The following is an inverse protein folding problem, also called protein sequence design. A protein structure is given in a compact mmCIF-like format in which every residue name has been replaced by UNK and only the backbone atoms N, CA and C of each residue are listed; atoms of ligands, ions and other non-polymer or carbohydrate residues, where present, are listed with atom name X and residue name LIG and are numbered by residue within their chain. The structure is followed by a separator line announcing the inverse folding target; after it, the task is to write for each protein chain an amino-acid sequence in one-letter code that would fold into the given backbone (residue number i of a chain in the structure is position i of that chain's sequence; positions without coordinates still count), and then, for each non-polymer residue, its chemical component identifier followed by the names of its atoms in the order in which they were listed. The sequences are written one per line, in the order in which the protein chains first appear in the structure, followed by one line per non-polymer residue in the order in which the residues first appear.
data_IF_855192412503
#
_entry.id   IF_855192412503
#
_cell.length_a   1.000
_cell.length_b   1.000
_cell.length_c   1.000
_cell.angle_alpha   90.00
_cell.angle_beta   90.00
_cell.angle_gamma   90.00
#
_symmetry.space_group_name_H-M   'P 1'
#
loop_
_entity.id
_entity.type
_entity.pdbx_description
1 polymer ?
#
# COMPACT_ATOMS: atom_id res chain seq x y z
N UNK A 1 23.22 36.87 -5.02
CA UNK A 1 24.19 36.21 -5.72
C UNK A 1 22.85 35.25 -6.40
N UNK A 2 22.81 34.79 -7.73
CA UNK A 2 21.64 33.99 -8.04
C UNK A 2 21.82 32.63 -8.31
N UNK A 3 20.88 31.73 -7.83
CA UNK A 3 21.07 30.64 -7.18
C UNK A 3 21.80 29.44 -8.16
N UNK A 4 22.35 30.22 -9.29
CA UNK A 4 22.73 29.40 -10.55
C UNK A 4 24.70 29.45 -10.00
N UNK A 5 24.91 30.76 -9.48
CA UNK A 5 26.25 31.10 -8.94
C UNK A 5 26.96 30.17 -7.85
N UNK A 6 25.82 29.82 -6.54
CA UNK A 6 26.18 28.85 -5.83
C UNK A 6 26.78 27.20 -5.87
N UNK A 7 26.29 27.05 -7.09
CA UNK A 7 26.60 25.25 -7.64
C UNK A 7 27.59 25.59 -8.78
N UNK A 8 28.39 26.78 -9.31
CA UNK A 8 29.43 26.83 -10.44
C UNK A 8 30.54 26.29 -10.17
N UNK A 9 30.75 26.20 -8.62
CA UNK A 9 31.87 25.27 -8.20
C UNK A 9 31.90 23.97 -8.00
N UNK A 10 30.83 22.97 -8.41
CA UNK A 10 31.01 21.50 -8.29
C UNK A 10 31.12 21.09 -10.17
N UNK A 11 31.24 19.97 -9.79
CA UNK A 11 31.58 19.38 -11.04
C UNK A 11 30.27 18.41 -11.36
N UNK A 12 29.92 18.70 -12.85
CA UNK A 12 28.48 18.50 -13.15
C UNK A 12 28.03 16.57 -13.08
N UNK A 13 27.61 17.02 -12.70
CA UNK A 13 26.91 15.39 -11.87
C UNK A 13 27.47 14.29 -11.16
N UNK A 14 28.55 14.79 -10.04
CA UNK A 14 29.06 14.77 -9.33
C UNK A 14 28.15 14.33 -7.99
N UNK A 15 28.60 13.76 -6.88
CA UNK A 15 28.15 12.94 -5.86
C UNK A 15 27.44 14.10 -4.73
N UNK A 16 28.86 15.23 -4.72
CA UNK A 16 28.04 16.40 -3.93
C UNK A 16 27.63 17.40 -4.54
N UNK A 17 27.52 17.65 -5.73
CA UNK A 17 26.52 18.43 -7.07
C UNK A 17 24.73 17.89 -6.29
N UNK A 18 24.95 16.43 -6.64
CA UNK A 18 23.89 16.27 -6.36
C UNK A 18 22.85 16.23 -4.67
N UNK A 19 23.84 15.93 -3.58
CA UNK A 19 23.48 15.70 -1.99
C UNK A 19 23.27 17.35 -1.57
N UNK A 20 23.53 17.88 -2.29
CA UNK A 20 23.58 19.81 -1.86
C UNK A 20 22.53 20.41 -2.61
N UNK A 21 21.90 20.06 -4.31
CA UNK A 21 21.09 20.30 -4.67
C UNK A 21 19.85 19.25 -4.29
N UNK A 22 19.65 17.96 -3.88
CA UNK A 22 18.83 17.68 -2.96
C UNK A 22 18.24 18.57 -2.35
N UNK A 23 19.50 18.22 -1.24
CA UNK A 23 19.46 18.87 0.49
C UNK A 23 18.82 20.28 0.40
N UNK A 24 19.21 21.21 -0.71
CA UNK A 24 18.62 22.27 -0.50
C UNK A 24 17.09 22.59 -1.37
N UNK A 25 16.42 21.70 -2.09
CA UNK A 25 15.73 22.03 -2.57
C UNK A 25 14.01 20.97 -2.48
N UNK A 26 14.38 19.83 -1.36
CA UNK A 26 13.66 18.76 -1.05
C UNK A 26 12.09 19.74 -0.37
N UNK A 27 12.64 20.31 0.64
CA UNK A 27 11.29 21.02 1.03
C UNK A 27 10.48 21.60 -0.20
N UNK A 28 11.19 22.50 -1.05
CA UNK A 28 10.47 22.42 -2.68
C UNK A 28 9.66 21.84 -3.27
N UNK A 29 10.47 20.83 -3.30
CA UNK A 29 10.00 19.79 -4.41
C UNK A 29 8.84 19.17 -3.25
N UNK A 30 8.82 18.78 -2.45
CA UNK A 30 8.04 18.69 -1.11
C UNK A 30 6.22 19.45 -1.67
N UNK A 31 6.54 20.62 -1.68
CA UNK A 31 5.47 21.94 -2.35
C UNK A 31 5.13 21.94 -2.84
N UNK A 32 5.57 21.13 -4.07
CA UNK A 32 4.89 20.98 -5.45
C UNK A 32 4.33 19.30 -5.95
N UNK A 33 4.69 18.54 -4.80
CA UNK A 33 3.90 17.24 -4.45
C UNK A 33 2.54 17.78 -3.45
N UNK A 34 2.52 18.44 -2.63
CA UNK A 34 1.53 18.83 -2.10
C UNK A 34 0.24 20.16 -2.60
N UNK A 35 1.11 20.34 -3.51
CA UNK A 35 0.26 21.31 -5.02
C UNK A 35 -0.46 20.56 -5.37
N UNK A 36 0.26 19.20 -5.96
CA UNK A 36 -0.51 17.95 -6.91
C UNK A 36 -1.56 17.68 -6.19
N UNK A 37 -1.44 17.38 -5.30
CA UNK A 37 -2.22 16.20 -4.71
C UNK A 37 -3.36 16.93 -4.09
N UNK A 38 -3.19 18.23 -3.96
CA UNK A 38 -4.20 19.31 -3.65
C UNK A 38 -5.15 19.29 -4.93
N UNK A 39 -4.40 19.33 -6.08
CA UNK A 39 -5.79 19.60 -7.37
C UNK A 39 -5.99 18.53 -8.05
N UNK A 40 -5.35 17.42 -7.28
CA UNK A 40 -5.93 15.40 -7.50
C UNK A 40 -7.10 15.31 -6.55
N UNK A 41 -7.12 15.99 -5.33
CA UNK A 41 -7.82 15.43 -4.33
C UNK A 41 -7.23 14.20 -3.45
N UNK A 42 -6.14 14.19 -3.39
CA UNK A 42 -5.21 13.07 -2.99
C UNK A 42 -4.29 13.15 -1.73
N UNK A 43 -3.67 12.86 -1.24
CA UNK A 43 -3.05 12.42 -0.24
C UNK A 43 -1.44 12.45 -0.50
N UNK A 44 -0.73 13.15 -0.18
CA UNK A 44 0.71 13.51 -1.40
C UNK A 44 1.37 12.45 -0.21
N UNK A 45 1.43 12.46 0.70
CA UNK A 45 2.07 11.16 1.53
C UNK A 45 1.83 10.07 1.25
N UNK A 46 0.54 9.47 1.85
CA UNK A 46 0.07 8.56 1.76
C UNK A 46 0.03 7.48 -0.13
N UNK A 47 -0.44 8.36 -1.11
CA UNK A 47 -0.77 8.42 -2.45
C UNK A 47 1.14 8.25 -3.33
N UNK A 48 2.29 8.61 -2.55
CA UNK A 48 3.42 8.70 -2.65
C UNK A 48 3.79 9.37 -3.76
N UNK A 49 3.13 10.79 -3.77
CA UNK A 49 3.67 11.75 -4.68
C UNK A 49 4.65 12.68 -4.24
N UNK A 50 5.37 12.22 -2.82
CA UNK A 50 6.47 12.94 -2.14
C UNK A 50 7.60 12.38 -2.86
N UNK A 51 7.37 10.39 -2.67
CA UNK A 51 8.50 9.46 -3.81
C UNK A 51 8.74 10.38 -5.18
N UNK A 52 7.73 10.60 -6.15
CA UNK A 52 7.63 10.88 -7.08
C UNK A 52 8.44 12.27 -7.85
N UNK A 53 8.13 13.22 -6.73
CA UNK A 53 9.00 14.45 -6.58
C UNK A 53 10.56 14.29 -6.02
N UNK A 54 10.74 13.40 -4.86
CA UNK A 54 12.14 13.31 -4.97
C UNK A 54 12.81 12.65 -5.93
N UNK A 55 11.89 11.68 -6.91
CA UNK A 55 13.00 11.30 -7.83
C UNK A 55 12.72 11.79 -9.22
N UNK A 56 11.88 12.84 -9.33
CA UNK A 56 12.04 14.25 -10.03
C UNK A 56 13.08 15.07 -9.59
N UNK A 57 13.35 14.96 -8.61
CA UNK A 57 14.19 16.16 -8.24
C UNK A 57 15.93 15.35 -8.26
N UNK A 58 16.37 14.21 -8.02
CA UNK A 58 17.26 13.40 -7.99
C UNK A 58 17.59 13.41 -9.21
N UNK A 59 16.43 12.94 -10.63
CA UNK A 59 16.82 12.93 -11.76
C UNK A 59 17.29 14.26 -12.33
N UNK A 60 17.12 15.32 -12.29
CA UNK A 60 17.26 16.98 -12.48
C UNK A 60 18.40 17.29 -12.06
N UNK A 61 18.73 16.99 -10.61
CA UNK A 61 19.99 16.67 -9.91
C UNK A 61 21.07 16.11 -10.62
N UNK A 62 20.95 15.16 -10.94
CA UNK A 62 22.24 14.53 -11.58
C UNK A 62 22.88 14.88 -12.87
N UNK A 63 22.00 15.92 -14.08
CA UNK A 63 21.76 16.52 -14.92
C UNK A 63 22.25 17.42 -15.08
N UNK A 64 21.93 18.35 -14.26
CA UNK A 64 21.84 19.70 -13.81
C UNK A 64 23.43 20.38 -13.89
N UNK A 65 23.47 21.38 -14.91
CA UNK A 65 24.55 22.07 -15.55
C UNK A 65 24.51 23.58 -14.91
N UNK A 66 25.40 23.89 -14.08
CA UNK A 66 25.67 25.66 -13.44
C UNK A 66 25.79 26.35 -14.60
N UNK A 67 26.65 25.48 -15.30
CA UNK A 67 27.51 26.67 -16.47
C UNK A 67 26.49 27.50 -17.59
N UNK A 68 25.61 27.11 -17.64
CA UNK A 68 24.20 27.13 -18.75
C UNK A 68 23.54 28.23 -18.09
N UNK A 69 23.59 28.75 -16.82
CA UNK A 69 23.77 29.88 -15.73
C UNK A 69 21.72 29.83 -15.32
N UNK A 70 21.09 28.73 -15.99
CA UNK A 70 19.50 28.74 -15.48
C UNK A 70 19.66 28.06 -14.05
N UNK A 71 18.67 29.12 -13.70
CA UNK A 71 18.79 28.69 -12.03
C UNK A 71 18.23 27.48 -11.75
N UNK A 72 18.68 26.45 -11.06
CA UNK A 72 17.89 24.91 -10.98
C UNK A 72 16.77 24.68 -10.35
N UNK A 73 15.69 25.38 -9.64
CA UNK A 73 14.38 25.91 -9.76
C UNK A 73 13.67 25.96 -10.86
N UNK A 74 14.21 26.79 -11.85
CA UNK A 74 13.37 26.89 -13.18
C UNK A 74 13.42 25.72 -14.31
N UNK A 75 15.10 24.90 -14.25
CA UNK A 75 15.18 23.85 -14.80
C UNK A 75 14.19 22.43 -14.53
N UNK A 76 14.49 22.38 -12.77
CA UNK A 76 13.99 21.02 -12.48
C UNK A 76 12.42 21.07 -12.22
N UNK A 77 11.82 22.18 -12.38
CA UNK A 77 10.17 22.53 -12.19
C UNK A 77 9.02 21.61 -12.90
N UNK A 78 8.92 21.47 -14.09
CA UNK A 78 8.74 20.76 -14.89
C UNK A 78 9.03 19.33 -14.49
N UNK A 79 9.67 18.82 -14.66
CA UNK A 79 10.32 17.47 -14.78
C UNK A 79 9.48 16.76 -13.14
N UNK A 80 9.71 17.67 -11.83
CA UNK A 80 9.44 17.71 -10.71
C UNK A 80 7.70 17.09 -10.90
N UNK A 81 7.12 18.11 -11.01
CA UNK A 81 5.63 18.39 -11.36
C UNK A 81 4.91 16.89 -12.17
N UNK A 82 5.91 17.04 -13.51
CA UNK A 82 5.28 15.84 -14.16
C UNK A 82 5.54 14.48 -13.36
N UNK A 83 6.42 14.29 -12.56
CA UNK A 83 6.78 12.76 -11.82
C UNK A 83 5.76 12.85 -10.85
N UNK A 84 4.95 13.90 -10.14
CA UNK A 84 4.30 13.92 -8.98
C UNK A 84 2.95 13.52 -9.40
N UNK A 85 3.09 14.02 -10.80
CA UNK A 85 1.53 14.14 -11.75
C UNK A 85 1.32 12.36 -12.12
N UNK A 86 2.37 11.48 -12.72
CA UNK A 86 2.24 10.50 -12.60
C UNK A 86 2.03 9.91 -11.84
N UNK A 87 2.91 9.75 -10.13
CA UNK A 87 1.72 9.40 -9.24
C UNK A 87 0.80 9.31 -9.01
N UNK A 88 0.57 10.51 -8.97
CA UNK A 88 -1.18 10.88 -8.66
C UNK A 88 -2.07 10.34 -9.86
N UNK A 89 -1.69 10.11 -11.22
CA UNK A 89 -2.28 9.15 -12.38
C UNK A 89 -2.48 7.66 -11.97
N UNK A 90 -0.93 7.33 -11.32
CA UNK A 90 -1.36 5.79 -11.13
C UNK A 90 -2.01 5.78 -9.79
N UNK A 91 -2.03 6.71 -8.85
CA UNK A 91 -3.34 6.25 -7.48
C UNK A 91 -4.46 6.20 -7.51
N UNK A 92 -4.86 7.49 -8.65
CA UNK A 92 -6.31 7.85 -9.18
C UNK A 92 -6.36 6.48 -10.31
N UNK A 93 -5.49 5.39 -11.12
CA UNK A 93 -6.14 4.87 -11.65
C UNK A 93 -6.52 3.61 -10.85
N UNK A 94 -5.76 3.08 -10.14
CA UNK A 94 -5.64 2.16 -9.02
C UNK A 94 -7.33 2.83 -8.36
N UNK A 95 -7.76 3.94 -8.17
CA UNK A 95 -8.37 4.00 -8.00
C UNK A 95 -10.42 3.58 -8.76
N UNK A 96 -9.72 4.01 -10.01
CA UNK A 96 -10.79 4.10 -10.90
C UNK A 96 -11.14 2.40 -11.93
N UNK A 97 -9.78 1.53 -11.84
CA UNK A 97 -9.83 0.26 -12.14
C UNK A 97 -10.81 -0.30 -10.97
N UNK A 98 -11.43 0.02 -10.23
CA UNK A 98 -12.27 -0.66 -9.20
C UNK A 98 -13.63 -0.18 -8.92
N UNK A 99 -14.40 -0.21 -10.45
CA UNK A 99 -15.85 -0.52 -9.39
C UNK A 99 -16.51 -1.23 -8.90
N UNK A 100 -16.02 -2.35 -8.81
CA UNK A 100 -16.18 -3.90 -7.68
C UNK A 100 -15.25 -3.68 -6.60
N UNK A 101 -13.86 -3.44 -6.51
CA UNK A 101 -12.57 -3.78 -5.52
C UNK A 101 -12.60 -2.83 -4.82
N UNK A 102 -12.72 -1.09 -4.64
CA UNK A 102 -11.94 -0.52 -3.96
C UNK A 102 -12.86 -0.94 -2.06
N UNK A 103 -14.36 -1.21 -2.36
CA UNK A 103 -14.79 -1.34 -1.39
C UNK A 103 -14.24 -2.57 -0.48
N UNK A 104 -14.29 -3.65 -0.68
CA UNK A 104 -13.50 -4.97 -0.59
C UNK A 104 -11.99 -4.79 -0.28
N UNK A 105 -11.38 -3.91 -1.03
CA UNK A 105 -9.79 -3.48 -0.35
C UNK A 105 -9.71 -2.98 0.89
N UNK A 106 -10.60 -1.98 1.02
CA UNK A 106 -10.68 -1.06 2.12
C UNK A 106 -10.97 -1.37 3.03
N UNK A 107 -12.32 -2.36 2.95
CA UNK A 107 -12.60 -3.21 3.71
C UNK A 107 -12.16 -4.69 4.39
N UNK A 108 -11.26 -5.24 3.98
CA UNK A 108 -10.06 -5.87 3.84
C UNK A 108 -9.06 -5.45 5.01
N UNK A 109 -8.57 -4.19 4.31
CA UNK A 109 -8.20 -3.23 5.53
C UNK A 109 -8.14 -3.15 6.72
N UNK A 110 -9.57 -2.79 6.60
CA UNK A 110 -10.38 -2.21 8.27
C UNK A 110 -10.49 -3.74 9.22
N UNK A 111 -10.96 -4.73 8.37
CA UNK A 111 -11.28 -5.87 9.07
C UNK A 111 -9.71 -7.02 9.56
N UNK A 112 -8.66 -6.56 8.79
CA UNK A 112 -7.56 -6.91 9.05
C UNK A 112 -6.92 -6.31 10.59
N UNK A 113 -7.19 -4.76 10.35
CA UNK A 113 -6.74 -4.00 12.03
C UNK A 113 -7.16 -4.69 12.83
N UNK A 114 -8.94 -4.89 12.75
CA UNK A 114 -9.82 -5.36 13.84
C UNK A 114 -9.09 -6.92 14.41
N UNK A 115 -9.18 -7.99 13.17
CA UNK A 115 -8.29 -9.10 13.51
C UNK A 115 -7.07 -8.63 14.17
N UNK A 116 -6.39 -7.85 13.83
CA UNK A 116 -4.92 -7.54 14.93
C UNK A 116 -5.41 -7.14 16.59
N UNK A 117 -6.41 -6.47 16.53
CA UNK A 117 -7.15 -6.04 18.20
C UNK A 117 -7.28 -7.33 18.94
N UNK A 118 -8.39 -8.36 18.06
CA UNK A 118 -8.96 -9.24 18.72
C UNK A 118 -7.83 -10.46 18.81
N UNK A 119 -6.94 -10.96 18.03
CA UNK A 119 -5.58 -11.75 17.78
C UNK A 119 -4.28 -10.83 17.50
N UNK A 120 -3.56 -10.13 18.49
CA UNK A 120 -2.63 -9.65 18.80
C UNK A 120 -1.37 -10.58 18.02
N UNK A 121 -1.63 -11.73 18.48
CA UNK A 121 -0.22 -12.44 18.28
C UNK A 121 -0.42 -12.61 17.02
N UNK A 122 -1.30 -12.98 15.97
CA UNK A 122 -1.48 -12.38 14.42
C UNK A 122 -0.02 -11.54 13.66
N UNK A 123 -0.05 -10.11 14.89
CA UNK A 123 1.02 -9.46 14.43
C UNK A 123 2.80 -9.72 14.42
N UNK A 124 2.60 -10.82 15.09
CA UNK A 124 3.82 -11.34 15.41
C UNK A 124 4.31 -12.35 14.26
N UNK A 125 3.19 -12.34 13.29
CA UNK A 125 3.23 -13.70 12.58
C UNK A 125 3.18 -15.38 12.76
N UNK A 126 2.96 -14.88 14.10
CA UNK A 126 2.90 -16.34 15.11
C UNK A 126 1.28 -16.93 15.23
N UNK A 127 0.53 -18.07 14.64
CA UNK A 127 -0.80 -17.98 14.56
C UNK A 127 -0.69 -18.75 15.80
N UNK A 128 -1.42 -18.73 17.35
CA UNK A 128 -1.62 -19.56 18.01
C UNK A 128 -2.23 -21.20 17.51
N UNK A 129 -1.12 -21.93 17.70
CA UNK A 129 -1.20 -23.53 17.33
C UNK A 129 -0.83 -23.62 16.11
N UNK A 130 0.79 -23.96 15.94
CA UNK A 130 0.99 -25.64 15.40
C UNK A 130 2.54 -25.55 15.46
N UNK A 131 3.23 -26.44 16.64
CA UNK A 131 4.15 -26.92 16.73
C UNK A 131 4.25 -28.53 16.14
N UNK A 132 4.55 -28.47 14.74
CA UNK A 132 4.13 -29.05 13.74
C UNK A 132 5.26 -28.94 12.38
N UNK A 133 6.45 -29.39 12.60
CA UNK A 133 8.20 -28.69 11.89
C UNK A 133 7.30 -29.67 10.91
N UNK A 134 7.35 -29.40 9.44
CA UNK A 134 7.92 -29.48 7.99
C UNK A 134 6.31 -29.37 7.50
N UNK A 135 6.48 -28.63 6.22
CA UNK A 135 5.43 -28.70 5.28
C UNK A 135 4.52 -27.36 5.37
N UNK A 136 4.10 -26.82 4.29
CA UNK A 136 2.43 -26.35 4.25
C UNK A 136 2.82 -24.67 4.36
N UNK A 137 3.52 -24.13 3.89
CA UNK A 137 3.48 -22.68 3.92
C UNK A 137 2.05 -22.46 3.22
N UNK A 138 1.76 -23.10 1.75
CA UNK A 138 0.70 -22.97 0.85
C UNK A 138 -0.43 -23.49 1.70
N UNK A 139 -0.77 -24.47 2.90
CA UNK A 139 -1.87 -24.53 3.62
C UNK A 139 -1.98 -23.78 4.26
N UNK A 140 -1.14 -22.44 4.98
CA UNK A 140 -1.18 -21.78 5.51
C UNK A 140 -1.60 -20.17 5.37
N UNK A 141 -1.60 -20.10 4.00
CA UNK A 141 -2.37 -18.77 3.21
C UNK A 141 -3.93 -19.54 2.98
N UNK A 142 -4.15 -20.64 2.59
CA UNK A 142 -5.63 -21.30 2.27
C UNK A 142 -6.40 -21.04 3.67
N UNK A 143 -5.62 -21.39 4.70
CA UNK A 143 -6.55 -21.41 6.14
C UNK A 143 -6.52 -20.09 6.75
N UNK A 144 -5.52 -19.35 6.12
CA UNK A 144 -5.87 -17.51 6.72
C UNK A 144 -6.50 -16.99 5.66
N UNK A 145 -6.85 -17.19 4.34
CA UNK A 145 -7.91 -16.92 3.30
C UNK A 145 -9.29 -17.23 3.71
N UNK A 146 -9.38 -18.45 3.99
CA UNK A 146 -10.67 -19.26 4.74
C UNK A 146 -10.98 -18.60 6.26
N UNK A 147 -10.31 -18.45 6.95
CA UNK A 147 -10.76 -17.91 8.21
C UNK A 147 -11.01 -16.01 8.21
N UNK A 148 -9.94 -15.36 7.14
CA UNK A 148 -10.47 -14.46 6.86
C UNK A 148 -11.74 -14.33 6.02
N UNK A 149 -11.83 -14.97 5.32
CA UNK A 149 -13.49 -14.60 4.21
C UNK A 149 -14.52 -14.94 5.46
N UNK A 150 -14.18 -15.95 6.22
CA UNK A 150 -15.17 -16.47 7.11
C UNK A 150 -15.43 -15.59 7.85
N UNK A 151 -14.84 -14.95 8.51
CA UNK A 151 -14.69 -13.36 9.43
C UNK A 151 -15.47 -12.63 8.93
N UNK A 152 -14.94 -12.41 8.11
CA UNK A 152 -15.50 -11.28 7.18
C UNK A 152 -17.56 -11.70 6.64
N UNK A 153 -17.75 -12.61 6.34
CA UNK A 153 -18.72 -13.23 6.08
C UNK A 153 -19.97 -13.07 7.48
N UNK A 154 -19.38 -13.44 8.26
CA UNK A 154 -19.74 -13.50 10.08
C UNK A 154 -19.73 -11.97 10.55
N UNK A 155 -19.19 -11.36 10.30
CA UNK A 155 -19.25 -9.71 10.31
C UNK A 155 -20.30 -9.00 9.61
N UNK A 156 -20.58 -9.12 8.14
CA UNK A 156 -21.64 -8.67 7.40
C UNK A 156 -22.86 -9.13 7.79
N UNK A 157 -23.16 -10.46 8.23
CA UNK A 157 -24.28 -10.86 8.88
C UNK A 157 -24.66 -10.59 9.50
N UNK A 158 -23.82 -9.93 10.87
CA UNK A 158 -23.77 -9.84 12.46
C UNK A 158 -23.85 -8.80 12.55
N UNK A 159 -24.90 -7.78 12.60
CA UNK A 159 -24.68 -6.25 12.88
C UNK A 159 -24.72 -6.08 14.39
N UNK A 160 -23.28 -6.22 15.29
CA UNK A 160 -22.74 -5.15 15.85
C UNK A 160 -23.40 -5.49 17.31
N UNK A 161 -24.01 -6.55 17.89
CA UNK A 161 -24.34 -6.30 19.14
C UNK A 161 -25.02 -7.92 19.79
N UNK A 162 -24.44 -9.20 19.67
CA UNK A 162 -24.49 -10.44 20.73
C UNK A 162 -23.00 -11.11 20.68
N UNK A 163 -22.55 -10.93 21.81
CA UNK A 163 -21.15 -11.35 21.48
C UNK A 163 -21.70 -12.58 22.22
N UNK A 164 -23.17 -13.96 21.73
CA UNK A 164 -23.12 -15.50 22.11
C UNK A 164 -22.74 -15.44 20.79
N UNK A 165 -22.88 -14.63 19.57
CA UNK A 165 -22.62 -14.94 18.13
C UNK A 165 -20.83 -15.17 17.65
N UNK A 166 -20.68 -14.24 18.29
CA UNK A 166 -19.19 -14.16 18.66
C UNK A 166 -18.35 -15.45 18.56
N UNK A 167 -19.06 -15.85 19.96
CA UNK A 167 -18.33 -17.06 21.02
C UNK A 167 -18.64 -18.25 19.70
N UNK A 168 -19.95 -18.60 19.17
CA UNK A 168 -20.60 -19.66 18.16
C UNK A 168 -19.25 -19.64 17.46
N UNK A 169 -19.13 -18.15 16.59
CA UNK A 169 -18.57 -18.11 15.16
C UNK A 169 -17.23 -18.48 15.58
N UNK A 170 -16.38 -18.28 16.65
CA UNK A 170 -15.08 -18.49 17.11
C UNK A 170 -15.26 -20.27 17.02
N UNK A 171 -16.22 -20.67 17.80
CA UNK A 171 -15.92 -22.51 17.55
C UNK A 171 -16.48 -22.95 16.48
N UNK A 172 -17.28 -22.39 15.20
CA UNK A 172 -17.50 -22.45 13.89
C UNK A 172 -15.40 -22.25 12.88
N UNK A 173 -14.98 -21.48 13.27
CA UNK A 173 -13.79 -21.01 12.61
C UNK A 173 -12.91 -22.23 13.44
N UNK A 174 -12.47 -22.59 14.85
CA UNK A 174 -11.71 -23.53 14.97
C UNK A 174 -11.91 -25.15 14.25
N UNK A 175 -13.39 -24.95 14.01
CA UNK A 175 -13.74 -26.39 13.47
C UNK A 175 -13.48 -26.31 11.90
N UNK A 176 -13.41 -25.03 11.56
CA UNK A 176 -13.22 -25.17 9.59
C UNK A 176 -11.68 -25.09 9.60
N UNK A 177 -11.00 -24.51 10.86
CA UNK A 177 -9.63 -24.54 10.73
C UNK A 177 -9.08 -26.11 11.21
N UNK A 178 -9.72 -27.07 11.72
CA UNK A 178 -9.65 -28.47 12.06
C UNK A 178 -9.80 -29.67 10.73
N UNK A 179 -10.93 -28.76 10.17
CA UNK A 179 -10.41 -29.48 8.40
C UNK A 179 -9.46 -30.10 7.79
N UNK A 180 -9.37 -31.33 6.88
CA UNK A 180 -8.21 -31.32 6.07
C UNK A 180 -8.53 -30.53 4.99
N UNK A 181 -7.54 -30.06 4.01
CA UNK A 181 -7.15 -28.69 2.63
C UNK A 181 -8.35 -29.66 2.10
N UNK A 182 -8.74 -30.63 1.53
CA UNK A 182 -9.70 -30.90 0.60
C UNK A 182 -11.75 -30.16 1.07
N UNK A 183 -11.48 -30.68 1.95
CA UNK A 183 -12.57 -30.47 2.49
C UNK A 183 -12.88 -28.48 2.97
N UNK A 184 -12.39 -27.86 3.11
CA UNK A 184 -12.05 -26.39 3.30
C UNK A 184 -12.28 -26.13 2.08
N UNK A 185 -11.42 -26.39 0.98
CA UNK A 185 -11.74 -26.01 -0.33
C UNK A 185 -13.17 -25.94 -1.04
N UNK A 186 -13.01 -27.17 -0.58
CA UNK A 186 -14.58 -27.55 -1.06
C UNK A 186 -16.05 -26.54 -0.64
N UNK A 187 -15.41 -26.63 0.52
CA UNK A 187 -16.52 -25.36 1.22
C UNK A 187 -16.26 -24.16 1.05
N UNK A 188 -15.35 -23.85 0.14
CA UNK A 188 -14.60 -22.41 -0.59
C UNK A 188 -16.04 -22.03 -1.37
N UNK A 189 -15.16 -23.50 -2.57
CA UNK A 189 -15.78 -23.30 -3.74
C UNK A 189 -17.59 -23.40 -3.84
N UNK A 190 -18.45 -24.00 -3.18
CA UNK A 190 -19.46 -24.08 -3.07
C UNK A 190 -20.53 -23.00 -2.29
N UNK A 191 -19.34 -22.64 -1.35
CA UNK A 191 -20.65 -21.66 -0.34
C UNK A 191 -20.11 -19.64 -0.65
N UNK A 192 -18.99 -19.91 -1.09
CA UNK A 192 -18.00 -18.67 -1.39
C UNK A 192 -18.07 -18.48 -2.68
N UNK A 193 -17.66 -19.63 -3.65
CA UNK A 193 -18.01 -19.16 -5.11
C UNK A 193 -19.10 -19.33 -5.67
N UNK A 194 -20.32 -20.05 -5.30
CA UNK A 194 -21.52 -20.71 -5.56
C UNK A 194 -20.84 -21.55 -6.32
N UNK A 195 -20.21 -22.11 -6.45
CA UNK A 195 -19.97 -23.59 -7.42
C UNK A 195 -20.75 -24.66 -7.28
N UNK A 196 -21.30 -25.24 -8.23
CA UNK A 196 -22.44 -26.62 -7.64
C UNK A 196 -21.39 -27.88 -7.66
N UNK A 197 -22.05 -28.34 -6.94
CA UNK A 197 -21.25 -29.77 -6.84
C UNK A 197 -21.39 -31.28 -7.86
N UNK A 198 -22.73 -30.69 -8.49
CA UNK A 198 -22.77 -31.24 -9.86
C UNK A 198 -22.02 -30.52 -11.26
N UNK A 199 -20.86 -31.21 -11.65
CA UNK A 199 -20.31 -30.16 -12.34
C UNK A 199 -20.87 -29.94 -13.61
#
# INVERSE_FOLDING_TARGET
MSDAEKYQSYEKGSEELVAVLVEDHMGWATSIAKSVARSWNLDWQIDGLDGGAYEGLLFCARRYDASTGVPFRAYARRRIHEASTEEARKSKSWQRGTSMGASVEQDSREISAKLFDVFPSLRDGVLPSTEAPGEDGWRMSIRQMLSGASIIAAFEASGSDNPEIAAEYKRLLEVIASLEPIHQAILWGVYWQGKSMRG
#
